data_IF_611294530613
#
_entry.id   IF_611294530613
#
_cell.length_a   1.000
_cell.length_b   1.000
_cell.length_c   1.000
_cell.angle_alpha   90.00
_cell.angle_beta   90.00
_cell.angle_gamma   90.00
#
_symmetry.space_group_name_H-M   'P 1'
#
loop_
_entity.id
_entity.type
_entity.pdbx_description
1 polymer ?
#
# COMPACT_ATOMS: atom_id res chain seq x y z
N UNK A 1 7.81 5.61 -5.33
CA UNK A 1 6.87 4.18 -4.61
C UNK A 1 6.41 3.47 -4.89
N UNK A 2 6.09 2.34 -4.02
CA UNK A 2 5.39 0.99 -4.24
C UNK A 2 4.14 0.70 -3.56
N UNK A 3 3.16 0.02 -4.23
CA UNK A 3 2.85 -0.42 -3.28
C UNK A 3 1.91 -1.52 -4.03
N UNK A 4 1.67 -2.86 -3.23
CA UNK A 4 0.90 -3.89 -3.20
C UNK A 4 -0.15 -4.46 -4.22
N UNK A 5 -0.21 -5.51 -5.10
CA UNK A 5 -1.21 -5.00 -5.93
C UNK A 5 -2.00 -6.26 -6.01
N UNK A 6 -3.37 -7.33 -5.62
CA UNK A 6 -3.26 -8.71 -5.00
C UNK A 6 -3.44 -9.52 -6.90
N UNK A 7 -2.70 -10.13 -6.94
CA UNK A 7 -2.56 -10.88 -8.43
C UNK A 7 -3.72 -11.78 -8.19
N UNK A 8 -4.29 -12.66 -7.57
CA UNK A 8 -4.79 -13.87 -7.32
C UNK A 8 -6.11 -13.77 -8.97
N UNK A 9 -6.60 -12.45 -9.24
CA UNK A 9 -7.86 -12.75 -10.20
C UNK A 9 -6.69 -12.75 -11.92
N UNK A 10 -5.91 -12.21 -11.67
CA UNK A 10 -4.92 -11.73 -12.65
C UNK A 10 -3.63 -12.88 -13.13
N UNK A 11 -3.95 -13.86 -12.19
CA UNK A 11 -3.29 -15.11 -13.10
C UNK A 11 -4.13 -15.52 -14.27
N UNK A 12 -3.64 -16.38 -15.51
CA UNK A 12 -4.61 -17.08 -16.01
C UNK A 12 -4.10 -18.77 -16.34
N UNK A 13 -5.02 -19.68 -15.50
CA UNK A 13 -6.24 -19.22 -14.54
C UNK A 13 -6.38 -18.70 -13.91
N UNK A 14 -7.14 -17.67 -12.97
CA UNK A 14 -7.13 -17.22 -11.87
C UNK A 14 -6.87 -18.29 -10.82
N UNK A 15 -6.47 -17.84 -9.70
CA UNK A 15 -6.37 -18.67 -8.73
C UNK A 15 -7.53 -18.81 -7.77
N UNK A 16 -7.56 -20.36 -7.50
CA UNK A 16 -8.70 -20.41 -6.71
C UNK A 16 -8.96 -19.93 -5.39
N UNK A 17 -10.42 -19.52 -5.27
CA UNK A 17 -10.74 -19.09 -3.94
C UNK A 17 -10.18 -19.33 -2.84
N UNK A 18 -9.96 -20.57 -2.08
CA UNK A 18 -9.57 -21.62 -1.26
C UNK A 18 -8.09 -20.92 -1.09
N UNK A 19 -7.18 -20.32 -2.06
CA UNK A 19 -6.02 -19.79 -2.17
C UNK A 19 -5.56 -18.89 -0.56
N UNK A 20 -4.94 -19.51 -0.01
CA UNK A 20 -4.62 -18.51 1.56
C UNK A 20 -3.41 -18.14 1.66
N UNK A 21 -2.38 -18.21 0.57
CA UNK A 21 -1.12 -17.71 0.52
C UNK A 21 -1.05 -16.08 0.22
N UNK A 22 -0.10 -15.34 0.58
CA UNK A 22 0.55 -14.09 -0.09
C UNK A 22 0.44 -14.33 -1.98
N UNK A 23 -0.34 -13.40 -2.13
CA UNK A 23 -0.41 -13.40 -4.01
C UNK A 23 -0.83 -11.66 -4.47
N UNK A 24 0.57 -11.20 -4.55
CA UNK A 24 0.98 -9.86 -4.75
C UNK A 24 1.98 -9.67 -5.63
N UNK A 25 1.71 -8.77 -6.48
CA UNK A 25 2.96 -7.75 -6.94
C UNK A 25 3.33 -6.60 -6.22
N UNK A 26 4.35 -5.97 -6.37
CA UNK A 26 4.71 -4.46 -6.18
C UNK A 26 4.59 -3.94 -7.28
N UNK A 27 3.97 -3.22 -7.46
CA UNK A 27 3.56 -1.91 -8.59
C UNK A 27 4.28 -0.87 -8.01
N UNK A 28 5.08 -0.32 -9.00
CA UNK A 28 6.16 0.52 -8.93
C UNK A 28 5.86 1.86 -9.87
N UNK A 29 5.42 3.22 -8.85
CA UNK A 29 5.20 4.67 -9.80
C UNK A 29 6.05 5.23 -9.31
N UNK A 30 7.34 6.12 -10.61
CA UNK A 30 8.08 6.79 -10.72
C UNK A 30 7.63 8.04 -11.00
N UNK A 31 7.92 9.49 -9.99
CA UNK A 31 8.05 10.72 -10.27
C UNK A 31 8.67 11.70 -9.97
N UNK A 32 9.00 12.83 -10.50
CA UNK A 32 9.42 13.84 -9.91
C UNK A 32 9.61 14.76 -9.03
N UNK A 33 9.53 14.99 -7.91
CA UNK A 33 9.40 15.93 -6.95
C UNK A 33 8.33 17.23 -7.26
N UNK A 34 9.63 17.65 -8.28
CA UNK A 34 8.63 19.14 -9.11
C UNK A 34 7.14 18.56 -9.79
N UNK A 35 7.09 17.13 -10.44
CA UNK A 35 5.86 16.76 -10.83
C UNK A 35 5.04 16.77 -9.81
N UNK A 36 5.04 16.15 -8.82
CA UNK A 36 4.34 15.68 -7.29
C UNK A 36 3.36 17.05 -7.13
N UNK A 37 4.35 18.05 -6.73
CA UNK A 37 4.27 19.57 -6.27
C UNK A 37 3.37 20.52 -7.31
N UNK A 38 3.59 20.18 -8.99
CA UNK A 38 3.00 20.88 -9.66
C UNK A 38 2.16 20.66 -10.51
N UNK A 39 1.77 19.28 -11.18
CA UNK A 39 1.24 18.64 -11.13
C UNK A 39 -0.85 18.51 -10.28
N UNK A 40 -1.73 18.52 -11.06
CA UNK A 40 -2.99 18.32 -10.23
C UNK A 40 -2.78 16.90 -9.83
N UNK A 41 -3.74 16.41 -8.51
CA UNK A 41 -4.01 15.17 -8.15
C UNK A 41 -4.47 14.23 -8.82
N UNK A 42 -5.39 14.31 -9.91
CA UNK A 42 -5.89 13.62 -11.06
C UNK A 42 -4.29 13.13 -11.78
N UNK A 43 -3.46 13.57 -12.28
CA UNK A 43 -2.47 12.90 -13.08
C UNK A 43 -1.58 11.93 -12.05
N UNK A 44 -1.33 12.40 -10.53
CA UNK A 44 -0.64 11.19 -9.36
C UNK A 44 -1.92 10.15 -9.83
N UNK A 45 -3.36 10.21 -9.22
CA UNK A 45 -4.29 9.07 -9.66
C UNK A 45 -4.07 8.50 -10.57
N UNK A 46 -4.10 9.05 -11.99
CA UNK A 46 -3.45 7.83 -13.58
C UNK A 46 -2.76 7.32 -13.63
N UNK A 47 -1.00 7.94 -12.95
CA UNK A 47 0.20 7.25 -12.73
C UNK A 47 -0.29 5.65 -12.06
N UNK A 48 -0.65 5.69 -11.11
CA UNK A 48 -0.84 4.84 -9.94
C UNK A 48 -2.20 3.64 -10.93
N UNK A 49 -3.13 4.32 -11.73
CA UNK A 49 -3.86 3.26 -12.13
C UNK A 49 -3.05 2.71 -13.32
N UNK A 50 -2.32 2.96 -14.00
CA UNK A 50 -2.00 2.99 -15.14
C UNK A 50 -0.17 1.91 -14.85
N UNK A 51 0.32 1.93 -13.66
CA UNK A 51 1.14 0.93 -13.02
C UNK A 51 0.06 -0.26 -12.52
N UNK A 52 -1.13 -0.15 -11.80
CA UNK A 52 -1.71 -1.41 -12.07
C UNK A 52 -1.87 -2.00 -12.98
N UNK A 53 -2.24 -1.15 -14.12
CA UNK A 53 -2.75 -2.16 -15.46
C UNK A 53 -2.13 -2.79 -16.11
N UNK A 54 -0.79 -2.46 -15.88
CA UNK A 54 0.30 -3.28 -16.43
C UNK A 54 0.42 -4.83 -16.01
N UNK A 55 0.18 -4.85 -14.84
CA UNK A 55 0.49 -6.12 -13.92
C UNK A 55 -0.85 -7.17 -14.39
N UNK A 56 -0.33 -7.98 -15.63
CA UNK A 56 -0.82 -9.43 -16.00
C UNK A 56 -0.44 -10.47 -15.69
N UNK A 57 -0.51 -11.51 -16.08
CA UNK A 57 -0.38 -12.91 -15.56
C UNK A 57 0.79 -13.15 -16.14
N UNK A 58 1.47 -12.39 -17.58
CA UNK A 58 3.04 -12.73 -18.06
C UNK A 58 3.69 -11.54 -17.20
N UNK A 59 3.41 -10.65 -16.69
CA UNK A 59 3.91 -9.77 -15.64
C UNK A 59 4.47 -10.74 -14.39
N UNK A 60 3.40 -10.97 -13.83
CA UNK A 60 3.51 -11.90 -12.75
C UNK A 60 4.73 -13.01 -12.81
N UNK A 61 4.48 -13.39 -13.63
CA UNK A 61 5.58 -14.81 -13.96
C UNK A 61 6.89 -13.84 -14.27
N UNK A 62 7.09 -13.25 -15.05
CA UNK A 62 8.30 -12.52 -15.13
C UNK A 62 8.77 -12.11 -13.43
N UNK A 63 8.08 -11.25 -12.65
CA UNK A 63 8.72 -10.81 -11.47
C UNK A 63 8.41 -11.84 -10.91
N UNK A 64 7.98 -13.50 -10.59
CA UNK A 64 8.31 -14.28 -9.85
C UNK A 64 9.75 -14.80 -10.05
N UNK A 65 10.05 -14.96 -11.42
CA UNK A 65 11.41 -15.33 -12.30
C UNK A 65 12.38 -14.36 -11.73
N UNK A 66 12.15 -13.24 -11.84
CA UNK A 66 13.05 -12.18 -11.51
C UNK A 66 13.56 -11.89 -9.73
N UNK A 67 12.09 -12.76 -8.76
CA UNK A 67 13.17 -12.55 -7.64
C UNK A 67 13.70 -13.69 -7.10
N UNK A 68 13.44 -14.97 -8.14
CA UNK A 68 14.09 -16.35 -7.75
C UNK A 68 15.56 -16.07 -8.50
N UNK A 69 15.87 -15.57 -9.64
CA UNK A 69 17.41 -15.32 -10.30
C UNK A 69 17.85 -14.20 -9.22
N UNK A 70 17.38 -13.15 -8.58
CA UNK A 70 18.36 -11.90 -7.68
C UNK A 70 19.04 -12.60 -6.91
N UNK A 71 20.31 -12.80 -7.25
CA UNK A 71 21.47 -13.26 -6.29
C UNK A 71 21.14 -12.26 -5.20
N UNK A 72 20.71 -12.03 -3.72
CA UNK A 72 21.16 -11.29 -3.38
C UNK A 72 21.22 -9.83 -2.44
N UNK A 73 21.08 -9.55 -3.59
CA UNK A 73 21.26 -7.43 -3.41
C UNK A 73 19.64 -6.81 -3.56
N UNK A 74 18.98 -6.89 -2.29
CA UNK A 74 17.72 -5.98 -2.27
C UNK A 74 17.93 -4.71 -2.80
N UNK A 75 17.59 -4.37 -3.59
CA UNK A 75 17.94 -2.68 -3.89
C UNK A 75 17.96 -1.84 -2.08
N UNK A 76 18.51 -0.85 -2.09
CA UNK A 76 18.65 -0.01 -1.01
C UNK A 76 16.94 0.89 -0.98
N UNK A 77 16.51 0.54 -0.15
CA UNK A 77 15.08 1.15 0.35
C UNK A 77 15.13 2.19 0.77
N UNK A 78 16.23 3.05 0.40
CA UNK A 78 16.48 4.68 0.34
C UNK A 78 15.65 5.04 -0.76
N UNK A 79 14.86 5.71 -0.45
CA UNK A 79 13.75 7.10 -1.46
C UNK A 79 12.77 6.09 -1.98
N UNK A 80 12.90 5.38 -1.31
CA UNK A 80 11.34 4.06 -1.60
C UNK A 80 9.76 4.38 -0.89
N UNK A 81 8.97 5.06 -1.10
CA UNK A 81 8.13 4.94 0.00
C UNK A 81 7.06 3.84 -0.75
N UNK A 82 6.83 3.08 0.54
CA UNK A 82 5.86 1.62 0.18
C UNK A 82 4.62 2.09 1.32
N UNK A 83 3.14 2.06 0.27
CA UNK A 83 2.16 2.31 0.88
C UNK A 83 1.22 1.21 0.65
N UNK A 84 0.60 1.07 1.84
CA UNK A 84 -0.14 -0.86 1.74
C UNK A 84 -1.70 -0.06 2.48
N UNK A 85 -2.54 -0.62 1.70
CA UNK A 85 -4.11 -0.69 1.68
C UNK A 85 -4.92 -1.84 2.53
N UNK A 86 -5.43 -1.35 3.52
CA UNK A 86 -5.70 -2.33 4.29
C UNK A 86 -7.11 -2.32 4.08
N UNK A 87 -7.98 -1.24 3.59
CA UNK A 87 -9.61 -0.49 4.18
C UNK A 87 -10.68 -1.71 3.66
N UNK A 88 -10.05 -2.75 2.59
CA UNK A 88 -10.99 -3.74 2.15
C UNK A 88 -11.11 -5.05 3.21
N UNK A 89 -9.81 -5.00 4.13
CA UNK A 89 -10.13 -6.22 4.79
C UNK A 89 -11.44 -6.41 5.79
N UNK A 90 -11.98 -7.15 5.55
CA UNK A 90 -13.54 -7.23 6.34
C UNK A 90 -13.23 -7.88 8.54
N UNK A 91 -12.33 -6.71 9.12
CA UNK A 91 -12.08 -6.98 10.31
C UNK A 91 -13.17 -6.71 10.80
N UNK A 92 -14.32 -5.61 10.86
CA UNK A 92 -15.26 -5.77 11.22
C UNK A 92 -16.31 -6.61 11.25
N UNK A 93 -15.92 -7.94 10.42
CA UNK A 93 -17.18 -9.23 10.45
C UNK A 93 -16.28 -10.12 11.33
N UNK A 94 -14.90 -9.38 11.93
CA UNK A 94 -14.73 -10.94 12.47
C UNK A 94 -15.00 -10.82 14.38
N UNK A 95 -15.68 -11.87 14.76
CA UNK A 95 -16.20 -12.02 16.30
C UNK A 95 -15.63 -13.09 16.42
N UNK A 96 -14.78 -13.62 17.47
CA UNK A 96 -13.92 -14.20 18.48
C UNK A 96 -15.16 -15.09 19.53
N UNK A 97 -16.06 -14.52 19.62
CA UNK A 97 -16.90 -14.78 20.67
C UNK A 97 -17.16 -13.60 22.14
N UNK A 98 -16.31 -12.58 21.85
CA UNK A 98 -16.49 -11.50 23.04
C UNK A 98 -17.09 -10.47 22.49
N UNK A 99 -17.73 -10.13 21.05
CA UNK A 99 -17.88 -8.98 19.96
C UNK A 99 -17.31 -8.98 18.81
N UNK A 100 -17.71 -7.76 18.56
CA UNK A 100 -17.03 -7.09 17.28
C UNK A 100 -15.96 -7.23 17.20
N UNK A 101 -14.58 -6.88 16.88
CA UNK A 101 -13.36 -6.35 16.97
C UNK A 101 -13.17 -5.09 17.12
N UNK A 102 -13.00 -4.26 18.09
CA UNK A 102 -12.42 -2.49 18.52
C UNK A 102 -11.69 -1.99 17.64
N UNK A 103 -10.67 -2.79 16.89
CA UNK A 103 -9.59 -2.05 16.45
C UNK A 103 -8.50 -3.63 15.79
N UNK A 104 -7.84 -3.56 14.79
CA UNK A 104 -7.19 -3.87 14.11
C UNK A 104 -5.56 -3.08 13.77
N UNK A 105 -4.59 -3.98 13.99
CA UNK A 105 -3.03 -3.05 13.93
C UNK A 105 -2.16 -3.92 13.74
N UNK A 106 -1.28 -3.56 12.88
CA UNK A 106 0.05 -4.48 12.60
C UNK A 106 0.94 -4.25 13.82
N UNK A 107 1.25 -5.59 14.29
CA UNK A 107 1.94 -5.84 15.59
C UNK A 107 3.28 -5.45 15.32
N UNK A 108 4.40 -4.77 14.44
CA UNK A 108 5.59 -4.26 14.45
C UNK A 108 5.13 -2.80 13.95
N UNK A 109 6.01 -1.87 14.20
CA UNK A 109 6.34 -0.78 14.22
C UNK A 109 6.30 -0.70 12.44
N UNK A 110 5.86 0.26 11.30
CA UNK A 110 5.84 0.39 10.46
C UNK A 110 7.59 1.04 10.01
N UNK A 111 8.42 0.36 8.95
CA UNK A 111 9.23 1.04 8.63
C UNK A 111 9.88 2.15 7.90
N UNK A 112 10.66 2.93 7.90
CA UNK A 112 10.73 4.56 7.50
C UNK A 112 10.39 4.53 6.10
N UNK A 113 9.69 5.25 5.77
CA UNK A 113 8.92 5.33 4.70
C UNK A 113 7.88 4.49 4.09
N UNK A 114 7.16 3.93 4.96
CA UNK A 114 6.11 2.81 4.82
C UNK A 114 4.81 3.56 5.38
N UNK A 115 3.69 3.49 4.66
CA UNK A 115 2.23 3.58 5.09
C UNK A 115 1.22 2.58 5.16
N UNK A 116 0.26 2.12 5.77
CA UNK A 116 -0.35 1.95 6.18
C UNK A 116 -1.74 2.57 6.21
N UNK A 117 -2.68 2.45 5.47
CA UNK A 117 -4.02 2.94 5.39
C UNK A 117 -5.18 1.64 5.56
N UNK A 118 -5.51 2.09 6.96
CA UNK A 118 -6.65 1.35 8.08
C UNK A 118 -7.41 1.60 8.26
N UNK A 119 -8.85 0.51 7.95
CA UNK A 119 -10.01 0.96 8.65
C UNK A 119 -10.02 1.98 10.12
N UNK A 120 -10.43 2.64 10.45
CA UNK A 120 -10.91 3.36 11.66
C UNK A 120 -12.11 2.03 11.80
N UNK A 121 -12.45 1.35 13.20
CA UNK A 121 -13.20 0.70 13.95
C UNK A 121 -14.15 1.01 14.57
N UNK A 122 -13.77 2.00 15.09
CA UNK A 122 -14.20 2.69 16.59
C UNK A 122 -15.72 3.60 16.08
N UNK A 123 -15.07 4.34 14.94
CA UNK A 123 -15.90 5.65 14.65
C UNK A 123 -16.67 4.80 13.05
N UNK A 124 -17.88 5.40 12.54
CA UNK A 124 -18.54 5.08 11.39
C UNK A 124 -18.31 5.99 10.59
N UNK A 125 -17.15 5.40 10.15
CA UNK A 125 -16.43 6.33 8.69
C UNK A 125 -14.80 6.24 9.11
N UNK A 126 -14.56 6.90 7.52
CA UNK A 126 -13.23 7.67 7.79
C UNK A 126 -11.98 6.48 8.10
N UNK A 127 -10.61 6.47 8.11
CA UNK A 127 -9.63 5.60 8.05
C UNK A 127 -8.50 5.98 9.06
N UNK A 128 -7.64 5.06 9.50
CA UNK A 128 -6.42 5.78 10.21
C UNK A 128 -5.17 4.82 8.59
N UNK A 129 -4.52 6.28 9.11
CA UNK A 129 -3.26 6.39 8.26
C UNK A 129 -1.70 6.16 9.11
N UNK A 130 -1.02 5.55 9.19
CA UNK A 130 0.05 5.15 9.97
C UNK A 130 1.26 4.92 9.12
N UNK A 131 2.00 6.14 9.20
CA UNK A 131 2.90 6.39 8.88
C UNK A 131 4.56 6.21 10.02
N UNK A 132 5.71 5.41 9.22
CA UNK A 132 7.01 4.94 9.47
C UNK A 132 7.73 6.75 8.87
N UNK A 133 7.97 7.53 9.91
CA UNK A 133 9.00 8.66 8.87
C UNK A 133 9.76 9.00 10.25
N UNK A 134 11.21 9.71 9.19
CA UNK A 134 12.18 9.76 10.37
C UNK A 134 12.02 10.74 11.23
N UNK A 135 12.16 11.20 12.51
CA UNK A 135 11.70 12.30 12.98
C UNK A 135 12.19 13.41 12.93
N UNK A 136 13.09 13.77 12.18
CA UNK A 136 13.13 15.30 11.74
C UNK A 136 12.42 15.84 10.90
N UNK A 137 11.36 14.89 10.28
CA UNK A 137 10.12 15.13 9.27
C UNK A 137 8.75 15.24 10.20
N UNK A 138 8.75 14.73 11.16
CA UNK A 138 7.27 14.53 11.78
C UNK A 138 6.27 16.12 11.67
N UNK A 139 7.65 17.28 12.55
CA UNK A 139 6.70 18.60 12.32
C UNK A 139 5.91 19.21 10.96
N UNK A 140 6.79 19.14 9.77
CA UNK A 140 6.16 19.48 8.95
C UNK A 140 5.28 18.98 8.51
N UNK A 141 5.48 17.33 8.60
CA UNK A 141 4.23 16.46 8.14
C UNK A 141 3.08 16.98 8.89
N UNK A 142 2.97 16.81 10.17
CA UNK A 142 2.10 17.46 10.95
C UNK A 142 1.56 18.91 10.72
N UNK A 143 2.55 19.57 10.53
CA UNK A 143 2.46 21.02 9.87
C UNK A 143 1.74 20.99 8.50
N UNK A 144 1.51 20.36 7.55
CA UNK A 144 1.28 20.26 6.59
C UNK A 144 -0.06 19.26 6.49
N UNK A 145 -0.20 19.21 7.50
CA UNK A 145 -1.67 17.92 7.65
C UNK A 145 -3.00 18.73 8.17
N UNK A 146 -1.90 19.90 8.79
CA UNK A 146 -3.30 20.89 9.53
C UNK A 146 -3.70 21.94 8.43
N UNK A 147 -3.12 22.06 7.49
CA UNK A 147 -3.27 23.07 6.24
C UNK A 147 -3.93 22.71 5.15
N UNK A 148 -3.84 21.27 5.32
CA UNK A 148 -4.87 20.71 4.51
C UNK A 148 -6.45 20.84 4.59
N UNK A 149 -7.28 22.08 4.61
CA UNK A 149 -8.25 22.65 4.51
C UNK A 149 -9.34 21.19 3.62
N UNK A 150 -9.98 20.80 4.07
CA UNK A 150 -11.06 19.91 3.35
C UNK A 150 -12.05 20.95 2.61
N UNK A 151 -12.05 21.02 1.04
CA UNK A 151 -13.07 21.44 -0.11
C UNK A 151 -13.90 20.64 0.69
#
# INVERSE_FOLDING_TARGET
MQFPVDSRNRFQPPLGENFTANAFVLASVSCLVKELLEEPLHSTIHKIQAAKDIITDEYIKLYAKALESSNKFLPSMRELTIITDWLKFPFNALDFGWGKLSSAALLATPVQETAFLMMNLEESGGFLVRIGIGGQYVHDLIGNFNNFNYC
#
